data_IF_354160953152
#
_entry.id   IF_354160953152
#
_cell.length_a   1.000
_cell.length_b   1.000
_cell.length_c   1.000
_cell.angle_alpha   90.00
_cell.angle_beta   90.00
_cell.angle_gamma   90.00
#
_symmetry.space_group_name_H-M   'P 1'
#
loop_
_entity.id
_entity.type
_entity.pdbx_description
1 polymer ?
#
# COMPACT_ATOMS: atom_id res chain seq x y z
N UNK A 1 6.60 8.38 64.13
CA UNK A 1 6.87 9.64 63.92
C UNK A 1 9.10 9.46 62.64
N UNK A 2 8.56 9.50 61.73
CA UNK A 2 9.51 9.65 60.92
C UNK A 2 8.54 9.64 59.19
N UNK A 3 7.93 10.28 58.72
CA UNK A 3 7.58 9.76 57.20
C UNK A 3 8.30 10.34 56.29
N UNK A 4 8.13 9.18 55.39
CA UNK A 4 9.83 9.79 54.09
C UNK A 4 8.53 9.45 53.26
N UNK A 5 8.01 10.69 52.65
CA UNK A 5 7.82 11.12 50.99
C UNK A 5 8.87 11.13 50.42
N UNK A 6 8.74 10.21 49.42
CA UNK A 6 9.12 10.46 48.04
C UNK A 6 8.59 9.73 46.85
N UNK A 7 8.14 10.56 46.25
CA UNK A 7 7.76 10.13 44.61
C UNK A 7 6.81 9.14 44.17
N UNK A 8 5.76 8.88 43.42
CA UNK A 8 5.00 8.41 42.51
C UNK A 8 6.05 9.00 41.17
N UNK A 9 5.88 8.23 40.58
CA UNK A 9 6.24 8.41 38.92
C UNK A 9 4.71 7.24 38.45
N UNK A 10 3.77 7.91 38.34
CA UNK A 10 2.85 7.66 37.02
C UNK A 10 2.76 6.04 35.91
N UNK A 11 1.41 6.26 35.76
CA UNK A 11 1.21 5.12 34.70
C UNK A 11 2.20 5.68 33.52
N UNK A 12 2.75 4.21 33.28
CA UNK A 12 3.36 4.41 32.08
C UNK A 12 2.39 4.10 30.73
N UNK A 13 1.86 5.28 30.52
CA UNK A 13 0.94 5.17 28.90
C UNK A 13 1.84 4.41 28.17
N UNK A 14 1.16 3.64 27.59
CA UNK A 14 1.61 2.52 26.68
C UNK A 14 1.56 3.10 25.23
N UNK A 15 2.12 4.31 25.31
CA UNK A 15 2.61 5.38 24.02
C UNK A 15 3.57 4.01 23.39
N UNK A 16 2.82 3.18 22.62
CA UNK A 16 3.39 2.42 21.32
C UNK A 16 2.19 3.06 20.61
N UNK A 17 1.57 3.77 19.97
CA UNK A 17 1.86 5.15 19.15
C UNK A 17 2.61 4.88 18.49
N UNK A 18 3.28 3.61 17.64
CA UNK A 18 4.19 3.64 16.70
C UNK A 18 4.45 4.98 15.85
N UNK A 19 5.63 5.48 15.66
CA UNK A 19 5.62 6.66 15.29
C UNK A 19 5.02 6.50 13.72
N UNK A 20 3.91 7.07 13.50
CA UNK A 20 3.97 7.43 12.31
C UNK A 20 4.56 8.43 11.30
N UNK A 21 6.38 8.07 11.44
CA UNK A 21 7.28 8.72 11.41
C UNK A 21 7.25 8.92 9.47
N UNK A 22 6.93 9.82 9.37
CA UNK A 22 6.94 10.37 7.66
C UNK A 22 6.78 9.67 6.38
N UNK A 23 5.04 9.46 6.31
CA UNK A 23 4.29 9.52 5.33
C UNK A 23 5.01 9.47 4.10
N UNK A 24 5.46 8.17 3.79
CA UNK A 24 5.80 8.43 2.13
C UNK A 24 4.57 7.91 1.82
N UNK A 25 4.23 9.19 0.85
CA UNK A 25 2.68 9.18 0.20
C UNK A 25 3.05 8.26 -1.36
N UNK A 26 4.22 7.62 -1.57
CA UNK A 26 4.46 6.85 -2.39
C UNK A 26 3.97 5.19 -1.78
N UNK A 27 3.24 4.33 -3.20
CA UNK A 27 3.25 3.21 -3.40
C UNK A 27 2.71 2.47 -4.45
N UNK A 28 3.30 1.58 -4.63
CA UNK A 28 4.04 0.27 -5.54
C UNK A 28 2.80 -0.12 -6.47
N UNK A 29 1.88 -0.02 -7.59
CA UNK A 29 0.79 -0.34 -8.23
C UNK A 29 1.44 -1.69 -8.69
N UNK A 30 0.64 -3.58 -7.65
CA UNK A 30 1.02 -4.23 -7.91
C UNK A 30 0.00 -5.14 -9.18
N UNK A 31 -1.16 -4.32 -9.63
CA UNK A 31 -2.14 -5.13 -10.35
C UNK A 31 -1.92 -6.03 -11.38
N UNK A 32 -0.80 -6.12 -12.21
CA UNK A 32 -0.14 -6.94 -12.99
C UNK A 32 0.13 -8.14 -11.98
N UNK A 33 1.03 -7.93 -11.37
CA UNK A 33 1.85 -9.11 -10.51
C UNK A 33 0.19 -10.37 -10.24
N UNK A 34 -0.61 -9.43 -9.47
CA UNK A 34 -1.47 -10.17 -8.71
C UNK A 34 -2.65 -10.98 -10.15
N UNK A 35 -2.50 -9.99 -10.74
CA UNK A 35 -2.97 -10.83 -12.53
C UNK A 35 -2.87 -11.74 -13.06
N UNK A 36 -1.38 -11.65 -13.12
CA UNK A 36 -0.44 -12.69 -13.31
C UNK A 36 -0.44 -14.25 -12.37
N UNK A 37 -0.48 -13.47 -11.30
CA UNK A 37 -0.90 -14.79 -10.29
C UNK A 37 -2.19 -15.78 -10.07
N UNK A 38 -2.90 -14.72 -10.72
CA UNK A 38 -4.42 -15.81 -10.98
C UNK A 38 -4.39 -16.49 -12.47
N UNK A 39 -3.27 -16.24 -13.17
CA UNK A 39 -3.20 -16.79 -14.64
C UNK A 39 -3.73 -15.55 -15.67
N UNK A 40 -3.96 -14.63 -15.34
CA UNK A 40 -4.41 -13.31 -16.26
C UNK A 40 -3.25 -12.51 -17.40
N UNK A 41 -2.99 -12.91 -17.89
CA UNK A 41 -1.78 -12.07 -18.71
C UNK A 41 -2.42 -11.14 -19.69
N UNK A 42 -3.52 -10.67 -19.90
CA UNK A 42 -4.09 -10.54 -21.04
C UNK A 42 -4.97 -9.22 -20.39
N UNK A 43 -4.80 -7.61 -20.67
CA UNK A 43 -5.94 -6.70 -20.35
C UNK A 43 -7.53 -7.09 -20.44
N UNK A 44 -7.19 -7.77 -21.72
CA UNK A 44 -8.82 -8.21 -22.22
C UNK A 44 -9.48 -9.17 -21.69
N UNK A 45 -8.83 -9.72 -20.48
CA UNK A 45 -9.66 -10.73 -20.09
C UNK A 45 -10.00 -10.07 -18.98
N UNK A 46 -9.52 -9.22 -18.32
CA UNK A 46 -9.71 -8.18 -17.49
C UNK A 46 -11.24 -7.21 -17.44
N UNK A 47 -11.12 -6.69 -18.80
CA UNK A 47 -12.02 -5.97 -19.67
C UNK A 47 -13.87 -6.39 -19.24
N UNK A 48 -13.97 -7.78 -19.80
CA UNK A 48 -15.18 -8.04 -19.82
C UNK A 48 -15.66 -8.07 -18.05
N UNK A 49 -14.53 -8.66 -17.48
CA UNK A 49 -15.16 -8.89 -15.93
C UNK A 49 -15.80 -7.29 -14.94
N UNK A 50 -14.62 -6.57 -15.47
CA UNK A 50 -15.22 -4.41 -14.58
C UNK A 50 -16.26 -4.25 -15.34
N UNK A 51 -16.94 -4.88 -16.67
CA UNK A 51 -17.76 -4.60 -17.06
C UNK A 51 -18.92 -5.34 -16.67
N UNK A 52 -18.93 -6.47 -16.29
CA UNK A 52 -20.37 -7.41 -15.34
C UNK A 52 -20.24 -6.92 -14.30
N UNK A 53 -19.28 -6.38 -13.55
CA UNK A 53 -19.55 -5.20 -12.31
C UNK A 53 -19.68 -4.27 -12.76
N UNK A 54 -20.38 -3.51 -13.93
CA UNK A 54 -21.02 -2.07 -14.45
C UNK A 54 -19.64 -1.37 -14.27
N UNK A 55 -18.69 -1.26 -14.50
CA UNK A 55 -17.34 -0.70 -14.49
C UNK A 55 -16.88 -0.47 -16.19
N UNK A 56 -17.71 -0.10 -17.01
CA UNK A 56 -17.10 0.03 -18.66
C UNK A 56 -15.86 1.00 -19.05
N UNK A 57 -14.52 0.70 -19.04
CA UNK A 57 -13.39 0.93 -18.83
C UNK A 57 -13.15 0.56 -21.02
N UNK A 58 -12.81 2.13 -21.30
CA UNK A 58 -11.94 1.66 -22.23
C UNK A 58 -10.79 0.91 -22.66
N UNK A 59 -10.20 0.34 -23.73
CA UNK A 59 -9.20 -0.56 -23.41
C UNK A 59 -8.01 0.49 -23.30
N UNK A 60 -7.20 1.07 -23.61
CA UNK A 60 -6.65 2.44 -23.60
C UNK A 60 -6.41 2.46 -21.74
N UNK A 61 -7.71 2.69 -21.24
CA UNK A 61 -8.17 2.75 -19.80
C UNK A 61 -7.37 1.52 -19.12
N UNK A 62 -8.03 0.23 -19.74
CA UNK A 62 -7.42 -1.10 -18.95
C UNK A 62 -6.56 -1.06 -19.08
N UNK A 63 -5.36 -0.90 -20.42
CA UNK A 63 -4.22 -1.02 -20.06
C UNK A 63 -3.65 -0.14 -18.95
N UNK A 64 -3.68 1.22 -19.07
CA UNK A 64 -2.82 1.94 -18.42
C UNK A 64 -3.06 1.40 -17.08
N UNK A 65 -4.41 1.28 -16.72
CA UNK A 65 -4.28 0.84 -15.14
C UNK A 65 -3.66 -0.19 -14.79
N UNK A 66 -3.61 -1.29 -15.95
CA UNK A 66 -2.61 -2.44 -15.63
C UNK A 66 -0.88 -2.19 -15.52
N UNK A 67 -0.79 -1.12 -16.70
CA UNK A 67 0.75 -1.27 -17.05
C UNK A 67 1.58 0.22 -16.44
N UNK A 68 0.37 1.29 -16.02
CA UNK A 68 1.26 2.55 -14.66
C UNK A 68 -0.03 2.38 -13.54
N UNK A 69 1.10 3.49 -13.03
CA UNK A 69 0.27 4.03 -11.63
C UNK A 69 -1.08 4.69 -12.43
N UNK A 70 -1.98 4.45 -11.85
CA UNK A 70 -3.30 5.77 -12.13
C UNK A 70 -3.23 6.86 -11.56
N UNK A 71 -3.20 8.07 -12.03
CA UNK A 71 -3.37 9.10 -11.40
C UNK A 71 -4.65 9.17 -10.79
N UNK A 72 -5.48 8.77 -11.02
CA UNK A 72 -6.92 8.67 -10.89
C UNK A 72 -7.58 7.22 -10.60
N UNK A 73 -7.93 7.18 -9.62
CA UNK A 73 -8.87 5.84 -9.44
C UNK A 73 -10.09 5.92 -8.68
N UNK A 74 -11.21 5.26 -9.05
CA UNK A 74 -12.36 5.04 -8.00
C UNK A 74 -12.83 3.84 -7.17
N UNK A 75 -12.99 4.03 -5.62
CA UNK A 75 -13.11 3.06 -5.23
C UNK A 75 -13.90 2.06 -5.87
N UNK A 76 -15.38 2.37 -6.77
CA UNK A 76 -15.92 1.44 -7.21
C UNK A 76 -14.91 -0.02 -7.92
N UNK A 77 -13.99 0.69 -8.66
CA UNK A 77 -13.04 0.20 -9.86
C UNK A 77 -12.14 -0.84 -8.45
N UNK A 78 -11.88 -0.07 -7.61
CA UNK A 78 -11.00 -0.75 -6.87
C UNK A 78 -11.62 -2.22 -6.17
N UNK A 79 -12.41 -1.80 -5.92
CA UNK A 79 -13.50 -3.26 -5.03
C UNK A 79 -13.82 -4.47 -5.93
N UNK A 80 -14.07 -3.55 -7.52
CA UNK A 80 -14.43 -4.84 -8.25
C UNK A 80 -12.97 -5.55 -8.54
N UNK A 81 -11.45 -5.12 -8.63
CA UNK A 81 -10.29 -5.67 -8.92
C UNK A 81 -10.06 -6.30 -7.67
N UNK A 82 -10.34 -6.47 -6.41
CA UNK A 82 -10.28 -7.24 -5.24
C UNK A 82 -11.14 -7.98 -5.67
N UNK A 83 -12.39 -7.93 -5.94
CA UNK A 83 -13.71 -8.90 -6.51
C UNK A 83 -13.01 -10.02 -7.06
N UNK A 84 -12.95 -9.57 -8.46
CA UNK A 84 -12.50 -10.14 -10.26
C UNK A 84 -11.34 -10.92 -9.41
N UNK A 85 -10.25 -10.15 -8.63
CA UNK A 85 -8.98 -10.80 -8.18
C UNK A 85 -9.10 -11.01 -7.00
N UNK A 86 -10.23 -11.80 -6.15
CA UNK A 86 -9.87 -11.87 -5.38
C UNK A 86 -8.84 -11.71 -3.87
N UNK A 87 -8.44 -10.49 -3.93
CA UNK A 87 -7.20 -10.18 -3.50
C UNK A 87 -7.86 -9.31 -2.18
N UNK A 88 -6.19 -8.96 -1.20
CA UNK A 88 -6.73 -7.78 -0.06
C UNK A 88 -6.14 -6.61 -1.16
N UNK A 89 -6.70 -5.52 -0.57
CA UNK A 89 -6.01 -3.69 -0.83
C UNK A 89 -4.28 -4.05 -0.57
N UNK A 90 -3.75 -4.37 -0.08
CA UNK A 90 -2.39 -4.50 0.31
C UNK A 90 -1.72 -5.20 -0.64
N UNK A 91 -2.34 -5.97 -1.33
CA UNK A 91 -1.78 -6.84 -2.35
C UNK A 91 -1.79 -6.37 -3.80
N UNK A 92 -2.48 -5.74 -3.78
CA UNK A 92 -3.20 -4.54 -5.44
C UNK A 92 -1.92 -3.35 -5.06
N UNK A 93 -1.69 -2.41 -3.71
CA UNK A 93 -1.54 -0.81 -3.62
C UNK A 93 -0.06 -0.78 -2.24
N UNK A 94 0.95 -1.35 -2.57
CA UNK A 94 1.87 -1.79 -1.06
C UNK A 94 2.41 -0.36 -0.98
N UNK A 95 2.58 -0.19 0.30
CA UNK A 95 2.85 1.24 0.81
C UNK A 95 4.17 1.41 0.29
N UNK A 96 5.28 1.86 0.12
CA UNK A 96 6.45 1.84 -0.35
C UNK A 96 7.20 2.91 1.20
N UNK A 97 7.79 2.13 2.10
CA UNK A 97 8.39 2.54 3.36
C UNK A 97 9.19 3.80 3.18
N UNK A 98 9.02 5.27 3.42
CA UNK A 98 10.01 5.79 3.22
C UNK A 98 11.87 5.82 3.27
N UNK A 99 12.28 5.82 2.25
CA UNK A 99 13.79 5.99 2.03
C UNK A 99 14.46 6.43 3.59
N UNK A 100 15.00 5.73 4.52
CA UNK A 100 15.64 6.45 5.30
C UNK A 100 16.57 6.60 4.79
N UNK A 101 17.34 7.74 4.16
CA UNK A 101 18.77 8.14 3.36
C UNK A 101 19.75 8.19 5.06
N UNK A 102 20.08 6.57 5.04
CA UNK A 102 20.82 6.67 6.69
C UNK A 102 22.43 5.91 5.57
N UNK A 103 23.05 6.92 5.76
CA UNK A 103 24.48 6.79 5.88
C UNK A 103 25.60 5.62 4.98
N UNK A 104 25.40 6.23 3.61
CA UNK A 104 27.15 6.01 3.16
C UNK A 104 27.83 6.96 2.96
N UNK A 105 28.50 6.65 4.64
CA UNK A 105 29.49 7.37 4.92
C UNK A 105 30.45 6.91 6.20
N UNK A 106 30.87 5.80 5.66
CA UNK A 106 32.20 4.95 6.09
C UNK A 106 32.66 3.82 5.17
N UNK A 107 33.68 4.44 4.26
CA UNK A 107 34.81 4.02 4.17
C UNK A 107 35.92 4.85 3.90
N UNK A 108 36.43 5.58 4.53
CA UNK A 108 37.58 6.31 4.82
C UNK A 108 38.15 5.97 5.96
N UNK A 109 38.93 5.28 6.70
CA UNK A 109 39.57 4.96 7.88
C UNK A 109 40.20 4.00 8.06
N UNK A 110 40.65 2.49 7.38
CA UNK A 110 41.82 1.86 7.85
C UNK A 110 42.77 1.47 7.38
#
# INVERSE_FOLDING_TARGET
>A
MTGDGTALPLPKTSAAGEAHEMTCMDYRWRLREVMAGRGMFSTTDLRPLLAERGIDLSPSQVYRLVAEKPERLSLRTLMALLDILDCTMEDLIEPLPARSSGADGDARRN
#
